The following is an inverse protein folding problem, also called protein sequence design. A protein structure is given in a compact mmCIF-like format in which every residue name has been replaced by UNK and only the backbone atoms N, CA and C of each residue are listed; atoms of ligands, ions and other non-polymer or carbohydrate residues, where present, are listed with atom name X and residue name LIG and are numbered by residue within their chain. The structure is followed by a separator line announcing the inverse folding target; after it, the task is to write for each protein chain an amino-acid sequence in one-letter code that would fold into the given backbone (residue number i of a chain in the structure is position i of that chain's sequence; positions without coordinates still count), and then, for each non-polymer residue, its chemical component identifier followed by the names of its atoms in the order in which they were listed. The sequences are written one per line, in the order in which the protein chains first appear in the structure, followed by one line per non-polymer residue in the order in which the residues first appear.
data_IF_598580054642
#
_entry.id   IF_598580054642
#
_cell.length_a   1.000
_cell.length_b   1.000
_cell.length_c   1.000
_cell.angle_alpha   90.00
_cell.angle_beta   90.00
_cell.angle_gamma   90.00
#
_symmetry.space_group_name_H-M   'P 1'
#
loop_
_entity.id
_entity.type
_entity.pdbx_description
1 polymer ?
#
# COMPACT_ATOMS: atom_id res chain seq x y z
N UNK A 1 12.77 18.84 4.02
CA UNK A 1 13.08 17.01 3.40
C UNK A 1 13.49 16.61 4.26
N UNK A 2 12.78 15.33 4.28
CA UNK A 2 13.63 14.12 5.57
C UNK A 2 14.66 13.90 5.14
N UNK A 3 15.87 13.56 5.71
CA UNK A 3 16.98 13.03 6.15
C UNK A 3 16.67 11.58 5.50
N UNK A 4 17.72 11.43 4.55
CA UNK A 4 17.48 9.64 4.66
C UNK A 4 17.51 9.18 5.84
N UNK A 5 17.16 8.05 6.23
CA UNK A 5 17.41 6.96 7.20
C UNK A 5 18.82 6.01 7.14
N UNK A 6 19.07 6.11 7.92
CA UNK A 6 20.49 4.91 7.97
C UNK A 6 20.10 3.58 7.59
N UNK A 7 21.10 2.89 7.55
CA UNK A 7 20.53 1.63 6.71
C UNK A 7 20.20 0.47 7.80
N UNK A 8 21.13 0.94 9.31
CA UNK A 8 20.62 0.02 10.01
C UNK A 8 18.98 -0.13 10.27
N UNK A 9 18.54 1.32 10.41
CA UNK A 9 16.97 0.91 10.35
C UNK A 9 16.31 0.40 9.21
N UNK A 10 16.66 0.41 8.25
CA UNK A 10 16.05 -0.62 6.88
C UNK A 10 16.40 -1.79 7.06
N UNK A 11 17.48 -1.78 7.69
CA UNK A 11 17.73 -3.73 7.77
C UNK A 11 18.32 -4.44 9.09
N UNK A 12 18.59 -3.70 9.84
CA UNK A 12 18.59 -4.55 11.31
C UNK A 12 17.72 -3.75 12.20
N UNK A 13 16.82 -3.34 11.99
CA UNK A 13 15.78 -2.50 13.35
C UNK A 13 14.49 -3.18 13.57
N UNK A 14 13.75 -4.13 13.49
CA UNK A 14 12.72 -4.71 14.55
C UNK A 14 11.69 -4.36 15.18
N UNK A 15 10.81 -3.35 14.76
CA UNK A 15 10.53 -2.27 16.03
C UNK A 15 8.67 -2.91 16.50
N UNK A 16 9.03 -3.46 17.82
CA UNK A 16 7.89 -4.54 18.11
C UNK A 16 7.02 -3.74 19.59
N UNK A 17 5.88 -4.06 19.89
CA UNK A 17 5.27 -4.02 21.38
C UNK A 17 4.61 -2.63 21.13
N UNK A 18 4.49 -2.07 19.83
CA UNK A 18 3.45 -0.30 19.35
C UNK A 18 2.03 -0.95 19.68
N UNK A 19 1.85 -2.23 19.08
CA UNK A 19 0.54 -2.80 18.75
C UNK A 19 -0.15 -3.27 19.97
N UNK A 20 0.49 -3.43 21.02
CA UNK A 20 -0.37 -4.18 22.40
C UNK A 20 0.47 -5.70 22.20
N UNK A 21 0.97 -6.44 21.05
CA UNK A 21 1.34 -7.66 20.57
C UNK A 21 2.67 -7.77 21.49
N UNK A 22 2.84 -8.52 22.24
CA UNK A 22 4.40 -8.83 23.13
C UNK A 22 5.34 -9.88 22.51
N UNK A 23 4.66 -10.45 21.64
CA UNK A 23 5.44 -11.73 20.43
C UNK A 23 5.81 -11.06 19.37
N UNK A 24 6.93 -11.15 19.48
CA UNK A 24 7.23 -10.40 17.90
C UNK A 24 6.78 -10.82 16.46
N UNK A 25 6.68 -12.69 16.56
CA UNK A 25 6.42 -12.84 15.44
C UNK A 25 4.61 -12.48 15.07
N UNK A 26 3.80 -12.37 16.10
CA UNK A 26 2.62 -11.97 15.70
C UNK A 26 2.45 -10.66 15.07
N UNK A 27 3.57 -9.65 15.95
CA UNK A 27 3.20 -8.16 15.37
C UNK A 27 4.28 -8.01 13.74
N UNK A 28 4.98 -9.62 13.40
CA UNK A 28 5.37 -9.60 11.56
C UNK A 28 4.33 -10.10 11.17
N UNK A 29 3.36 -11.00 11.57
CA UNK A 29 2.11 -11.31 10.88
C UNK A 29 0.68 -10.76 10.38
N UNK A 30 0.97 -9.87 11.96
CA UNK A 30 -0.23 -8.49 11.50
C UNK A 30 0.59 -7.74 10.49
N UNK A 31 1.52 -6.89 10.39
CA UNK A 31 2.26 -6.36 9.33
C UNK A 31 1.80 -6.71 7.87
N UNK A 32 1.75 -7.87 7.74
CA UNK A 32 1.64 -8.47 6.41
C UNK A 32 -0.27 -8.98 6.08
N UNK A 33 -0.86 -8.58 6.81
CA UNK A 33 -2.47 -8.87 6.59
C UNK A 33 -2.59 -7.76 5.08
N UNK A 34 -1.93 -6.53 5.63
CA UNK A 34 -2.54 -5.92 4.46
C UNK A 34 -2.10 -6.12 2.52
N UNK A 35 -1.36 -7.20 2.34
CA UNK A 35 -0.73 -8.16 1.72
C UNK A 35 -1.74 -8.82 0.93
N UNK A 36 -3.08 -9.03 2.16
CA UNK A 36 -4.28 -9.58 1.39
C UNK A 36 -4.94 -9.03 0.27
N UNK A 37 -5.26 -7.57 0.72
CA UNK A 37 -6.18 -6.64 0.17
C UNK A 37 -5.88 -6.84 -1.42
N UNK A 38 -4.54 -6.80 -1.79
CA UNK A 38 -4.38 -6.51 -3.62
C UNK A 38 -4.96 -7.99 -4.33
N UNK A 39 -5.00 -9.14 -3.66
CA UNK A 39 -5.53 -10.26 -4.01
C UNK A 39 -7.28 -10.39 -4.73
N UNK A 40 -7.86 -9.60 -4.07
CA UNK A 40 -9.20 -9.13 -4.27
C UNK A 40 -9.73 -8.94 -5.86
N UNK A 41 -8.55 -8.55 -6.50
CA UNK A 41 -8.94 -8.03 -8.06
C UNK A 41 -9.22 -9.11 -8.59
N UNK A 42 -8.85 -10.15 -8.47
CA UNK A 42 -8.74 -11.23 -9.65
C UNK A 42 -10.28 -11.60 -9.99
N UNK A 43 -11.26 -11.89 -9.35
CA UNK A 43 -12.51 -11.94 -9.73
C UNK A 43 -12.61 -10.61 -11.23
N UNK A 44 -12.30 -9.41 -11.27
CA UNK A 44 -12.22 -8.35 -12.20
C UNK A 44 -11.68 -9.12 -13.77
N UNK A 45 -11.08 -9.97 -14.11
CA UNK A 45 -10.26 -10.53 -14.92
C UNK A 45 -11.21 -11.73 -15.79
N UNK A 46 -12.14 -12.33 -14.76
CA UNK A 46 -13.24 -13.32 -15.18
C UNK A 46 -14.25 -12.61 -15.83
N UNK A 47 -14.66 -11.30 -15.34
CA UNK A 47 -15.64 -10.40 -16.10
C UNK A 47 -16.06 -10.30 -17.54
N UNK A 48 -14.29 -10.30 -18.04
CA UNK A 48 -13.72 -9.85 -19.30
C UNK A 48 -13.18 -11.03 -20.05
N UNK A 49 -13.70 -12.05 -19.26
CA UNK A 49 -13.13 -13.14 -20.37
C UNK A 49 -13.65 -13.57 -21.57
N UNK A 50 -15.45 -13.53 -21.68
CA UNK A 50 -15.87 -13.55 -22.69
C UNK A 50 -15.34 -12.52 -23.89
N UNK A 51 -14.81 -11.08 -23.60
CA UNK A 51 -14.21 -10.27 -24.52
C UNK A 51 -12.95 -10.49 -24.82
N UNK A 52 -12.00 -10.84 -24.08
CA UNK A 52 -11.10 -11.52 -24.70
C UNK A 52 -10.41 -12.48 -25.65
N UNK A 53 -9.69 -12.15 -26.64
CA UNK A 53 -9.12 -12.93 -27.65
C UNK A 53 -8.19 -13.93 -26.96
N UNK A 54 -9.09 -15.55 -27.36
CA UNK A 54 -7.67 -17.18 -26.72
C UNK A 54 -8.05 -16.72 -24.79
N UNK A 55 -8.69 -16.33 -24.36
CA UNK A 55 -8.95 -16.08 -22.99
C UNK A 55 -8.08 -17.37 -21.98
N UNK A 56 -8.18 -18.82 -22.61
CA UNK A 56 -7.40 -20.01 -22.03
C UNK A 56 -6.13 -19.34 -21.94
N UNK A 57 -5.07 -18.33 -22.64
CA UNK A 57 -3.46 -17.75 -22.37
C UNK A 57 -3.86 -16.96 -22.05
N UNK A 58 -4.42 -15.77 -22.74
CA UNK A 58 -4.35 -14.54 -22.15
C UNK A 58 -4.57 -14.10 -20.70
N UNK A 59 -5.47 -14.36 -19.80
CA UNK A 59 -6.52 -14.39 -19.09
C UNK A 59 -5.04 -14.80 -17.64
N UNK A 60 -4.21 -15.61 -18.02
CA UNK A 60 -3.61 -16.29 -16.73
C UNK A 60 -2.32 -15.48 -16.82
N UNK A 61 -1.35 -15.37 -17.71
CA UNK A 61 -0.82 -14.37 -18.35
C UNK A 61 -0.30 -13.06 -17.83
N UNK A 62 -1.94 -12.47 -17.92
CA UNK A 62 -2.45 -10.77 -17.50
C UNK A 62 -2.43 -10.77 -16.15
N UNK A 63 -2.75 -12.06 -15.10
CA UNK A 63 -3.27 -12.12 -13.89
C UNK A 63 -1.43 -11.85 -13.35
N UNK A 64 -1.04 -13.05 -13.75
CA UNK A 64 0.85 -13.18 -13.88
C UNK A 64 1.44 -12.01 -13.73
N UNK A 65 1.82 -11.40 -14.92
CA UNK A 65 2.60 -9.90 -15.33
C UNK A 65 1.31 -8.56 -14.51
N UNK A 66 0.22 -8.66 -14.29
CA UNK A 66 -0.59 -7.87 -13.29
C UNK A 66 0.13 -7.58 -11.99
N UNK A 67 0.19 -9.03 -11.36
CA UNK A 67 0.53 -9.34 -9.71
C UNK A 67 2.06 -8.87 -10.08
N UNK A 68 2.70 -9.31 -10.77
CA UNK A 68 4.26 -9.08 -10.81
C UNK A 68 4.62 -7.74 -10.81
N UNK A 69 4.12 -6.64 -12.11
CA UNK A 69 4.35 -5.23 -11.54
C UNK A 69 3.92 -4.67 -10.41
N UNK A 70 3.14 -4.93 -10.02
CA UNK A 70 1.74 -4.68 -8.61
C UNK A 70 3.44 -5.32 -7.37
N UNK A 71 3.54 -5.72 -7.62
CA UNK A 71 4.82 -6.40 -6.75
C UNK A 71 5.59 -5.67 -6.80
N UNK A 72 6.29 -5.50 -7.75
CA UNK A 72 7.75 -4.58 -7.67
C UNK A 72 7.27 -3.09 -7.66
N UNK A 73 6.26 -2.21 -8.06
CA UNK A 73 6.28 -1.21 -7.43
C UNK A 73 5.98 -1.11 -5.81
N UNK A 74 5.30 -2.22 -5.41
CA UNK A 74 4.96 -2.21 -4.14
C UNK A 74 6.01 -2.12 -3.20
N UNK A 75 6.85 -3.09 -3.86
CA UNK A 75 8.38 -3.63 -3.05
C UNK A 75 9.57 -2.01 -3.51
N UNK A 76 9.37 -1.38 -4.46
CA UNK A 76 9.99 -0.10 -4.53
C UNK A 76 9.39 0.79 -3.83
N UNK A 77 8.22 1.19 -3.49
CA UNK A 77 7.20 2.24 -2.81
C UNK A 77 7.94 1.25 -0.67
N UNK A 78 8.07 0.28 -0.58
CA UNK A 78 8.28 0.04 0.65
C UNK A 78 10.32 0.52 0.48
N UNK A 79 10.75 0.18 -0.12
CA UNK A 79 12.48 1.19 0.00
C UNK A 79 12.28 2.47 0.44
N UNK A 80 11.33 2.97 -0.46
CA UNK A 80 11.21 4.54 -0.41
C UNK A 80 10.68 4.92 1.19
N UNK A 81 9.91 4.51 1.57
CA UNK A 81 8.90 4.36 2.99
C UNK A 81 10.13 4.17 3.93
N UNK A 82 10.96 3.05 4.13
CA UNK A 82 11.85 2.77 4.60
C UNK A 82 12.75 3.74 5.00
N UNK A 83 13.63 4.49 4.16
CA UNK A 83 14.48 5.30 4.08
C UNK A 83 13.87 6.91 4.06
N UNK A 84 12.42 6.90 3.77
CA UNK A 84 12.07 8.65 3.42
C UNK A 84 11.28 8.62 4.72
N UNK A 85 11.02 7.50 5.43
CA UNK A 85 9.81 7.58 6.99
C UNK A 85 10.99 9.11 7.86
N UNK A 86 11.85 9.54 7.88
CA UNK A 86 12.25 10.41 9.13
C UNK A 86 12.17 9.61 10.68
N UNK A 87 11.21 10.37 10.98
CA UNK A 87 10.93 9.93 12.56
C UNK A 87 9.88 9.52 12.67
N UNK A 88 10.09 8.02 12.62
CA UNK A 88 8.84 7.00 13.10
C UNK A 88 8.11 6.95 14.29
N UNK A 89 8.74 7.63 15.09
CA UNK A 89 7.62 8.09 16.47
C UNK A 89 6.74 8.67 16.28
N UNK A 90 7.37 9.93 15.50
CA UNK A 90 6.46 11.45 15.16
C UNK A 90 5.59 10.52 14.16
N UNK A 91 5.55 9.67 13.41
CA UNK A 91 4.79 9.12 12.38
C UNK A 91 3.72 8.42 12.97
N UNK A 92 4.08 7.58 14.16
CA UNK A 92 2.97 6.73 14.88
C UNK A 92 2.17 7.62 15.37
N UNK A 93 2.80 8.72 16.40
CA UNK A 93 2.13 9.63 17.50
C UNK A 93 1.63 11.04 16.79
N UNK A 94 1.92 11.63 15.84
CA UNK A 94 1.23 12.66 14.60
C UNK A 94 -0.18 13.10 14.69
N UNK A 95 -0.27 14.38 14.89
CA UNK A 95 -1.35 14.47 14.88
C UNK A 95 -2.32 14.78 13.53
N UNK A 96 -1.74 14.00 12.19
CA UNK A 96 -2.19 13.77 11.05
C UNK A 96 -3.19 12.18 11.84
N UNK A 97 -3.00 11.48 12.80
CA UNK A 97 -3.49 10.24 12.77
C UNK A 97 -2.99 8.93 12.23
N UNK A 98 -2.41 9.52 10.63
CA UNK A 98 -2.24 8.53 9.94
C UNK A 98 -0.95 8.80 9.71
N UNK A 99 -0.10 7.66 9.42
CA UNK A 99 1.29 7.32 9.51
C UNK A 99 2.12 7.60 8.21
N UNK A 100 0.87 7.15 7.19
CA UNK A 100 1.08 7.73 5.63
C UNK A 100 1.52 9.36 5.51
N UNK A 101 0.43 10.14 6.03
CA UNK A 101 0.19 11.52 5.36
C UNK A 101 1.44 12.00 6.62
N UNK A 102 2.24 11.49 7.69
CA UNK A 102 2.66 12.21 8.34
C UNK A 102 4.51 11.77 7.83
N UNK A 103 4.54 10.63 7.20
CA UNK A 103 5.42 10.31 6.19
C UNK A 103 5.65 11.21 5.34
N UNK A 104 4.45 11.35 4.46
CA UNK A 104 5.03 12.10 3.25
C UNK A 104 4.77 13.70 3.68
N UNK A 105 4.02 14.30 4.82
CA UNK A 105 4.29 15.25 5.28
C UNK A 105 6.25 15.73 5.36
N UNK A 106 7.13 14.82 6.31
CA UNK A 106 8.05 14.76 6.62
C UNK A 106 8.97 14.78 5.09
N UNK A 107 8.71 13.57 4.36
CA UNK A 107 9.47 13.60 3.28
C UNK A 107 9.18 14.88 2.08
N UNK A 108 8.14 15.58 2.36
CA UNK A 108 8.13 16.68 1.94
C UNK A 108 8.73 18.03 1.81
N UNK A 109 9.03 17.65 3.09
CA UNK A 109 9.44 18.55 4.14
C UNK A 109 9.01 19.54 4.83
N UNK A 110 7.95 19.26 5.52
CA UNK A 110 6.99 20.04 5.94
C UNK A 110 6.21 20.84 5.02
N UNK A 111 6.13 20.63 3.68
CA UNK A 111 5.43 21.26 2.70
C UNK A 111 3.78 20.51 2.60
N UNK A 112 2.75 21.42 3.10
CA UNK A 112 2.06 20.97 3.21
C UNK A 112 0.82 20.87 1.85
N UNK A 113 1.28 21.62 0.67
CA UNK A 113 0.60 21.33 -0.55
C UNK A 113 1.60 20.07 -1.19
N UNK A 114 2.47 20.28 -1.09
CA UNK A 114 3.13 18.99 -1.63
C UNK A 114 2.35 17.69 -1.54
N UNK A 115 2.32 17.25 0.51
CA UNK A 115 1.82 16.32 0.96
C UNK A 115 0.05 16.19 0.35
N UNK A 116 -0.46 17.54 0.48
CA UNK A 116 -2.14 16.86 -0.31
C UNK A 116 -2.07 16.41 -1.94
N UNK A 117 -0.96 17.35 -2.46
CA UNK A 117 -1.33 16.46 -3.83
C UNK A 117 -0.76 15.04 -3.87
N UNK A 118 0.33 14.71 -2.64
CA UNK A 118 1.23 13.09 -2.76
C UNK A 118 -0.36 12.09 -2.22
N UNK A 119 -1.31 12.97 -1.35
CA UNK A 119 -1.89 12.50 -0.84
C UNK A 119 -3.47 12.06 -1.32
N UNK A 120 -3.94 13.90 -2.25
CA UNK A 120 -4.89 13.18 -3.17
C UNK A 120 -4.91 12.29 -4.31
N UNK A 121 -3.37 11.76 -4.97
CA UNK A 121 -2.94 10.87 -5.57
C UNK A 121 -3.18 9.34 -4.98
N UNK A 122 -3.26 9.38 -3.90
CA UNK A 122 -3.15 7.76 -3.39
C UNK A 122 -5.26 7.72 -3.04
N UNK A 123 -5.68 8.81 -2.61
CA UNK A 123 -7.12 8.71 -1.89
C UNK A 123 -8.36 8.80 -3.30
N UNK A 124 -7.83 9.28 -4.17
CA UNK A 124 -8.67 9.64 -5.48
C UNK A 124 -9.25 8.84 -5.92
N UNK A 125 -8.11 7.68 -5.92
CA UNK A 125 -8.08 6.13 -6.64
C UNK A 125 -8.51 5.08 -6.38
N UNK A 126 -8.46 5.25 -4.68
CA UNK A 126 -8.84 4.59 -3.87
C UNK A 126 -10.37 4.15 -3.88
N UNK A 127 -10.49 5.82 -3.58
CA UNK A 127 -11.90 6.17 -3.55
C UNK A 127 -13.30 5.57 -4.68
N UNK A 128 -12.28 5.80 -5.81
CA UNK A 128 -13.11 5.58 -7.23
C UNK A 128 -13.33 4.24 -7.40
N UNK A 129 -12.35 3.40 -6.76
CA UNK A 129 -12.06 1.61 -6.49
C UNK A 129 -13.28 1.11 -5.76
N UNK A 130 -13.45 1.87 -4.65
CA UNK A 130 -14.12 1.40 -3.55
C UNK A 130 -15.92 2.00 -4.30
N UNK A 131 -16.13 2.87 -4.37
CA UNK A 131 -17.69 3.18 -5.77
C UNK A 131 -17.57 1.89 -6.58
N UNK A 132 -16.57 1.33 -6.85
CA UNK A 132 -16.62 -0.01 -8.33
C UNK A 132 -17.24 -1.04 -7.80
N UNK A 133 -16.09 -1.26 -6.20
CA UNK A 133 -16.51 -2.71 -5.81
C UNK A 133 -18.04 -2.66 -4.99
N UNK A 134 -18.40 -1.45 -4.79
CA UNK A 134 -20.54 -0.93 -4.14
C UNK A 134 -20.85 -1.14 -5.42
N UNK A 135 -20.99 -0.85 -6.63
CA UNK A 135 -21.92 -0.95 -7.11
C UNK A 135 -21.58 -2.31 -8.23
N UNK A 136 -20.26 -2.88 -8.39
CA UNK A 136 -20.22 -4.49 -8.33
C UNK A 136 -21.39 -5.38 -7.34
N UNK A 137 -21.45 -5.05 -6.16
CA UNK A 137 -22.12 -5.85 -5.27
C UNK A 137 -23.23 -5.63 -5.22
N UNK A 138 -23.87 -4.97 -5.51
CA UNK A 138 -25.39 -4.37 -5.31
C UNK A 138 -26.51 -5.12 -6.79
N UNK A 139 -25.42 -5.50 -7.76
CA UNK A 139 -25.66 -6.38 -9.00
C UNK A 139 -25.45 -7.54 -8.78
N UNK A 140 -25.41 -8.35 -7.34
CA UNK A 140 -25.33 -9.85 -7.51
C UNK A 140 -26.80 -9.84 -6.10
N UNK A 141 -27.60 -8.99 -5.76
CA UNK A 141 -28.41 -8.60 -5.25
C UNK A 141 -30.11 -8.29 -6.02
#
# INVERSE_FOLDING_TARGET
MALRNPDSLAWANFVSGLSGWKDPGVVFSVGLLGVVAPFTGVDGVSHVAEEVKNPKTAIPKSMIWGTLINAIMAFGYAFTALYCTGDYEEALTGVTGYPVIQIAYQASGSNLAATYVLMALVILPSWVALCNSFASVNRLT
#
